data_IF_028211112194
#
_entry.id   IF_028211112194
#
_cell.length_a   1.000
_cell.length_b   1.000
_cell.length_c   1.000
_cell.angle_alpha   90.00
_cell.angle_beta   90.00
_cell.angle_gamma   90.00
#
_symmetry.space_group_name_H-M   'P 1'
#
loop_
_entity.id
_entity.type
_entity.pdbx_description
1 polymer ?
#
# COMPACT_ATOMS: atom_id res chain seq x y z
N UNK A 1 17.54 -1.77 26.22
CA UNK A 1 17.23 -0.60 24.98
C UNK A 1 16.61 -0.64 24.84
N UNK A 2 15.79 0.60 24.89
CA UNK A 2 14.56 0.92 25.34
C UNK A 2 13.81 1.38 23.58
N UNK A 3 12.78 0.73 23.53
CA UNK A 3 11.72 1.00 22.05
C UNK A 3 11.52 2.50 21.98
N UNK A 4 12.37 2.86 21.83
CA UNK A 4 12.13 4.60 21.09
C UNK A 4 10.76 4.80 19.88
N UNK A 5 9.67 3.39 20.00
CA UNK A 5 8.85 3.53 19.14
C UNK A 5 7.60 3.28 20.01
N UNK A 6 7.62 3.16 20.92
CA UNK A 6 6.46 3.05 21.69
C UNK A 6 5.25 4.20 21.51
N UNK A 7 5.67 5.00 21.76
CA UNK A 7 4.86 6.86 21.96
C UNK A 7 4.54 7.76 20.66
N UNK A 8 3.66 7.17 19.61
CA UNK A 8 2.95 8.39 18.66
C UNK A 8 1.75 7.29 18.45
N UNK A 9 0.40 7.62 19.28
CA UNK A 9 -0.52 6.96 18.74
C UNK A 9 -1.39 7.42 17.89
N UNK A 10 -0.49 8.85 17.18
CA UNK A 10 -1.47 9.75 16.50
C UNK A 10 -0.87 9.62 14.91
N UNK A 11 -1.31 8.43 14.33
CA UNK A 11 -0.60 8.79 12.75
C UNK A 11 -1.37 8.30 12.06
N UNK A 12 -2.53 9.19 11.69
CA UNK A 12 -3.49 9.48 11.02
C UNK A 12 -4.86 8.57 11.20
N UNK A 13 -5.86 9.27 10.74
CA UNK A 13 -7.52 8.43 10.76
C UNK A 13 -7.69 7.00 10.61
N UNK A 14 -8.10 5.81 11.54
CA UNK A 14 -7.78 5.15 11.19
C UNK A 14 -8.68 4.56 10.32
N UNK A 15 -8.89 3.54 9.36
CA UNK A 15 -9.67 2.98 8.43
C UNK A 15 -9.74 1.34 8.23
N UNK A 16 -11.09 1.21 7.74
CA UNK A 16 -11.22 0.15 7.11
C UNK A 16 -11.14 -0.48 5.50
N UNK A 17 -10.20 -1.26 5.04
CA UNK A 17 -10.05 -1.60 4.33
C UNK A 17 -11.27 -2.28 2.94
N UNK A 18 -11.30 -2.70 1.63
CA UNK A 18 -12.26 -2.83 0.97
C UNK A 18 -12.79 -4.45 1.30
N UNK A 19 -11.33 -5.20 1.94
CA UNK A 19 -11.34 -6.24 2.42
C UNK A 19 -11.90 -6.81 3.99
N UNK A 20 -11.99 -5.13 4.56
CA UNK A 20 -12.03 -5.60 5.64
C UNK A 20 -11.33 -4.91 6.88
N UNK A 21 -10.01 -5.15 6.71
CA UNK A 21 -9.12 -5.34 7.26
C UNK A 21 -8.79 -3.44 7.86
N UNK A 22 -8.65 -3.57 9.33
CA UNK A 22 -8.08 -2.70 9.71
C UNK A 22 -6.60 -1.87 9.65
N UNK A 23 -6.36 -0.27 9.30
CA UNK A 23 -5.38 -0.07 9.10
C UNK A 23 -5.24 0.93 9.86
N UNK A 24 -4.46 1.87 10.09
CA UNK A 24 -3.61 3.11 10.69
C UNK A 24 -4.03 4.02 10.40
N UNK A 25 -4.11 4.17 8.76
CA UNK A 25 -4.70 5.55 8.02
C UNK A 25 -5.36 5.41 6.56
N UNK A 26 -5.72 6.28 6.48
CA UNK A 26 -6.21 6.83 5.19
C UNK A 26 -5.56 6.25 3.77
N UNK A 27 -4.69 6.62 3.76
CA UNK A 27 -3.58 6.40 2.47
C UNK A 27 -3.18 4.95 2.70
N UNK A 28 -2.71 4.29 3.82
CA UNK A 28 -2.58 2.94 3.50
C UNK A 28 -3.95 2.54 3.26
N UNK A 29 -4.98 2.66 3.64
CA UNK A 29 -6.06 1.90 2.85
C UNK A 29 -5.92 2.56 1.35
N UNK A 30 -5.89 3.51 0.96
CA UNK A 30 -6.13 3.61 -0.29
C UNK A 30 -4.94 2.79 -0.97
N UNK A 31 -4.23 2.85 -0.69
CA UNK A 31 -2.63 1.48 -0.97
C UNK A 31 -3.18 -0.16 -0.73
N UNK A 32 -3.60 -0.38 0.37
CA UNK A 32 -4.44 -1.83 0.29
C UNK A 32 -5.49 -2.04 -1.08
N UNK A 33 -6.17 -1.30 -0.94
CA UNK A 33 -7.53 -1.09 -1.74
C UNK A 33 -7.05 -1.09 -3.00
N UNK A 34 -6.08 -0.24 -3.80
CA UNK A 34 -5.36 -0.62 -4.70
C UNK A 34 -4.72 -1.65 -5.38
N UNK A 35 -4.30 -2.41 -4.13
CA UNK A 35 -3.66 -3.52 -4.43
C UNK A 35 -4.52 -4.83 -4.40
N UNK A 36 -5.85 -4.51 -3.63
CA UNK A 36 -6.83 -5.93 -3.98
C UNK A 36 -7.47 -5.31 -5.13
N UNK A 37 -7.61 -4.45 -5.63
CA UNK A 37 -8.31 -3.81 -7.17
C UNK A 37 -7.45 -4.48 -7.90
N UNK A 38 -6.36 -4.92 -8.00
CA UNK A 38 -5.27 -5.23 -9.10
C UNK A 38 -5.19 -6.98 -8.63
N UNK A 39 -5.96 -7.81 -7.63
CA UNK A 39 -5.96 -9.10 -7.53
C UNK A 39 -4.36 -9.52 -7.11
N UNK A 40 -3.33 -8.40 -6.18
CA UNK A 40 -2.58 -8.43 -5.53
C UNK A 40 -2.54 -9.01 -4.53
N UNK A 41 -2.04 -10.28 -3.89
CA UNK A 41 -1.98 -10.40 -2.57
C UNK A 41 -0.79 -9.99 -2.22
N UNK A 42 -1.15 -9.26 -0.71
CA UNK A 42 -0.21 -9.00 0.39
C UNK A 42 -0.25 -8.65 1.47
N UNK A 43 0.61 -8.90 2.68
CA UNK A 43 0.71 -8.90 4.50
C UNK A 43 0.32 -7.44 4.42
N UNK A 44 0.04 -7.02 5.24
CA UNK A 44 -0.15 -5.73 5.78
C UNK A 44 0.65 -6.04 7.26
N UNK A 45 1.31 -4.46 7.36
CA UNK A 45 2.26 -5.28 8.82
C UNK A 45 2.74 -6.51 9.29
N UNK A 46 3.39 -7.00 8.39
CA UNK A 46 3.51 -9.01 8.35
C UNK A 46 4.29 -8.44 9.61
N UNK A 47 3.54 -9.81 10.75
CA UNK A 47 4.11 -9.68 11.84
C UNK A 47 5.05 -11.12 11.68
N UNK A 48 6.14 -11.02 12.42
CA UNK A 48 7.73 -11.72 12.25
C UNK A 48 7.50 -13.03 11.79
N UNK A 49 6.09 -13.15 12.22
CA UNK A 49 5.63 -15.09 11.89
C UNK A 49 6.04 -15.65 10.30
N UNK A 50 6.24 -15.05 9.26
CA UNK A 50 6.50 -15.15 8.25
C UNK A 50 7.99 -15.33 7.94
N UNK A 51 8.95 -16.52 8.25
CA UNK A 51 10.07 -17.09 8.30
C UNK A 51 11.05 -15.81 7.90
N UNK A 52 11.38 -15.18 8.40
CA UNK A 52 11.80 -13.36 8.55
C UNK A 52 13.77 -14.08 9.09
N UNK A 53 13.73 -14.97 9.83
CA UNK A 53 14.86 -15.44 10.56
C UNK A 53 16.36 -15.41 9.75
N UNK A 54 16.24 -15.29 8.43
CA UNK A 54 17.28 -14.83 7.82
C UNK A 54 17.83 -13.51 7.88
N UNK A 55 17.49 -12.45 8.74
CA UNK A 55 17.81 -11.24 8.37
C UNK A 55 17.77 -11.05 10.11
N UNK A 56 18.82 -11.25 11.09
CA UNK A 56 18.93 -11.06 11.96
C UNK A 56 19.24 -9.26 12.77
N UNK A 57 18.28 -8.56 11.73
CA UNK A 57 18.39 -7.12 11.95
C UNK A 57 17.01 -7.13 12.27
N UNK A 58 16.42 -6.82 13.15
CA UNK A 58 14.87 -6.22 13.37
C UNK A 58 15.20 -4.40 12.70
N UNK A 59 14.63 -4.78 11.79
CA UNK A 59 14.20 -3.61 10.68
C UNK A 59 13.04 -3.47 11.02
N UNK A 60 12.41 -2.43 11.16
CA UNK A 60 11.10 -2.15 11.28
C UNK A 60 9.76 -2.69 10.86
N UNK A 61 8.89 -3.17 10.71
CA UNK A 61 7.86 -4.16 9.65
C UNK A 61 7.67 -3.18 8.81
N UNK A 62 7.14 -3.12 7.74
CA UNK A 62 6.91 -2.44 6.62
C UNK A 62 5.34 -2.63 6.24
N UNK A 63 4.60 -1.56 6.00
CA UNK A 63 3.83 -1.49 5.52
C UNK A 63 2.61 -2.65 5.17
N UNK A 64 3.40 -3.02 4.18
CA UNK A 64 2.78 -4.21 3.09
C UNK A 64 4.07 -4.58 2.92
N UNK A 65 3.52 -5.97 2.50
CA UNK A 65 4.63 -6.97 1.84
C UNK A 65 3.55 -8.07 0.54
N UNK A 66 4.43 -7.85 0.02
CA UNK A 66 3.79 -8.38 -1.66
C UNK A 66 4.29 -9.91 -2.07
N UNK A 67 4.05 -10.94 -1.50
CA UNK A 67 4.78 -11.99 -1.51
C UNK A 67 5.35 -12.99 -2.97
N UNK A 68 4.11 -12.41 -4.31
CA UNK A 68 4.42 -12.83 -5.04
C UNK A 68 6.01 -12.04 -6.22
N UNK A 69 6.17 -11.07 -5.47
CA UNK A 69 7.66 -10.22 -5.80
C UNK A 69 8.37 -9.63 -4.73
N UNK A 70 8.45 -10.44 -3.57
CA UNK A 70 9.41 -10.62 -2.54
C UNK A 70 9.70 -8.87 -2.49
N UNK A 71 8.46 -7.66 -2.44
CA UNK A 71 8.50 -6.45 -2.73
C UNK A 71 8.38 -5.71 -1.12
N UNK A 72 8.55 -4.76 -0.47
CA UNK A 72 8.03 -4.18 0.36
C UNK A 72 7.49 -2.91 -0.19
N UNK A 73 6.20 -2.50 0.72
CA UNK A 73 5.88 -1.39 0.43
C UNK A 73 5.73 -0.52 1.61
N UNK A 74 6.48 0.96 1.36
CA UNK A 74 6.14 2.13 2.61
C UNK A 74 5.90 3.25 2.15
N UNK A 75 4.45 3.04 3.00
CA UNK A 75 3.80 4.54 3.26
C UNK A 75 4.25 5.84 4.07
N UNK A 76 4.89 6.68 3.50
CA UNK A 76 5.76 8.09 3.97
C UNK A 76 4.48 9.24 4.72
N UNK A 77 3.49 9.00 5.35
CA UNK A 77 2.70 9.56 5.46
C UNK A 77 2.74 11.01 5.99
N UNK A 78 3.78 11.25 7.00
CA UNK A 78 4.29 12.31 7.92
C UNK A 78 5.00 12.90 7.26
N UNK A 79 5.92 12.81 6.39
CA UNK A 79 7.10 13.77 5.55
C UNK A 79 6.36 15.52 4.89
N UNK A 80 4.99 15.61 5.13
CA UNK A 80 4.09 16.43 4.97
C UNK A 80 3.70 17.18 6.38
N UNK A 81 4.16 16.79 7.53
CA UNK A 81 3.59 17.05 8.55
C UNK A 81 3.97 18.36 8.47
N UNK A 82 2.55 19.04 9.25
CA UNK A 82 2.42 20.61 9.43
C UNK A 82 3.49 21.18 10.78
N UNK A 83 3.61 19.95 11.94
CA UNK A 83 4.55 19.67 12.79
C UNK A 83 5.72 19.50 12.72
N UNK A 84 7.54 20.67 12.40
CA UNK A 84 8.11 20.29 12.02
C UNK A 84 9.47 19.43 12.58
N UNK A 85 9.07 19.53 14.31
CA UNK A 85 9.42 18.62 15.02
C UNK A 85 9.07 17.15 14.19
N UNK A 86 8.09 17.18 14.79
CA UNK A 86 7.63 15.62 14.16
C UNK A 86 7.83 15.05 12.81
N UNK A 87 7.70 16.11 12.05
CA UNK A 87 8.61 15.79 10.47
C UNK A 87 9.50 15.52 10.32
N UNK A 88 10.66 16.30 10.87
CA UNK A 88 12.24 15.95 10.77
C UNK A 88 12.72 15.04 11.98
N UNK A 89 11.78 14.44 12.66
CA UNK A 89 12.15 12.78 13.19
C UNK A 89 11.15 11.97 12.47
N UNK A 90 10.68 12.18 11.85
CA UNK A 90 10.06 11.12 10.76
C UNK A 90 10.93 10.90 9.81
N UNK A 91 11.27 12.08 8.86
CA UNK A 91 12.40 11.97 7.86
C UNK A 91 13.28 11.22 8.17
N UNK A 92 13.99 11.43 9.49
CA UNK A 92 15.57 10.95 9.88
C UNK A 92 14.92 9.38 9.95
N UNK A 93 14.09 9.06 10.70
CA UNK A 93 13.58 7.53 10.61
C UNK A 93 13.69 6.96 9.11
N UNK A 94 12.91 7.30 8.10
CA UNK A 94 12.87 7.14 7.39
C UNK A 94 13.74 7.10 6.42
N UNK A 95 14.92 8.17 6.22
CA UNK A 95 16.26 7.93 6.06
C UNK A 95 16.97 6.69 6.33
N UNK A 96 16.63 6.22 7.96
CA UNK A 96 17.63 5.38 7.89
C UNK A 96 16.64 4.06 7.48
N UNK A 97 15.46 3.68 7.83
CA UNK A 97 15.10 2.53 7.41
C UNK A 97 15.13 2.23 5.65
N UNK A 98 15.15 2.84 5.25
CA UNK A 98 15.60 3.49 3.57
C UNK A 98 17.22 2.72 3.30
N UNK A 99 18.08 3.29 4.47
CA UNK A 99 19.29 2.57 4.16
C UNK A 99 19.78 1.30 4.41
N UNK A 100 19.04 1.14 5.77
CA UNK A 100 18.91 -0.39 6.03
C UNK A 100 18.16 -1.37 4.96
N UNK A 101 16.97 -1.12 4.24
CA UNK A 101 16.72 -2.13 3.21
C UNK A 101 17.61 -2.02 2.05
N UNK A 102 18.40 -1.10 1.73
CA UNK A 102 19.36 -1.05 0.90
C UNK A 102 20.73 -1.74 1.00
N UNK A 103 20.96 -1.31 2.19
CA UNK A 103 22.32 -2.53 2.80
C UNK A 103 21.97 -3.72 2.75
N UNK A 104 20.93 -4.30 3.06
CA UNK A 104 20.89 -6.04 3.32
C UNK A 104 19.52 -6.29 1.73
N UNK A 105 20.15 -5.34 0.59
CA UNK A 105 19.64 -5.38 -1.05
C UNK A 105 17.88 -6.11 -0.47
N UNK A 106 17.46 -5.39 0.25
CA UNK A 106 15.93 -5.76 0.34
C UNK A 106 15.12 -4.38 -0.77
N UNK A 107 14.53 -4.98 -1.36
CA UNK A 107 13.40 -4.69 -2.69
C UNK A 107 11.92 -4.12 -2.20
N UNK A 108 11.99 -2.38 -2.01
CA UNK A 108 10.99 -2.03 -1.82
C UNK A 108 10.37 -0.80 -2.63
N UNK A 109 9.66 -0.61 -2.43
CA UNK A 109 8.61 0.63 -2.93
C UNK A 109 8.01 1.38 -2.03
N UNK A 110 8.53 2.97 -2.04
CA UNK A 110 8.11 4.57 -1.36
C UNK A 110 7.15 4.74 -2.08
N UNK A 111 6.20 5.22 -1.31
CA UNK A 111 4.72 5.72 -1.49
C UNK A 111 4.65 6.95 -0.43
N UNK A 112 4.27 8.51 -0.69
CA UNK A 112 4.54 9.59 -0.37
C UNK A 112 2.44 10.11 -0.63
N UNK A 113 2.07 10.55 0.53
CA UNK A 113 1.09 11.39 -0.02
C UNK A 113 0.85 11.75 -1.12
N UNK A 114 2.04 12.76 -1.72
CA UNK A 114 1.50 13.20 -3.15
C UNK A 114 1.49 12.64 -4.16
N UNK A 115 1.57 10.84 -3.93
CA UNK A 115 1.36 10.06 -4.85
C UNK A 115 -0.14 9.25 -4.82
N UNK A 116 -0.68 9.39 -3.52
CA UNK A 116 -1.90 9.04 -3.59
C UNK A 116 -3.16 9.60 -4.98
N UNK A 117 -2.80 10.87 -5.09
CA UNK A 117 -3.83 11.28 -6.38
C UNK A 117 -3.63 10.78 -7.87
N UNK A 118 -2.63 9.91 -7.98
CA UNK A 118 -2.48 9.48 -9.05
C UNK A 118 -1.39 8.11 -8.60
N UNK A 119 -2.36 7.11 -8.12
CA UNK A 119 -1.44 6.55 -7.14
C UNK A 119 -0.35 5.07 -7.95
N UNK A 120 -1.85 4.88 -9.23
CA UNK A 120 -1.54 3.96 -10.07
C UNK A 120 -0.52 4.33 -11.49
N UNK A 121 0.05 5.10 -11.56
CA UNK A 121 1.14 6.48 -12.45
C UNK A 121 2.70 6.18 -11.34
N UNK A 122 2.51 6.33 -10.32
CA UNK A 122 3.32 6.14 -9.65
C UNK A 122 3.82 4.92 -8.91
N UNK A 123 3.14 4.03 -8.50
CA UNK A 123 3.15 2.58 -8.02
C UNK A 123 3.85 1.89 -9.07
N UNK A 124 3.07 2.11 -10.68
CA UNK A 124 4.03 1.48 -11.83
C UNK A 124 5.08 1.73 -12.22
N UNK A 125 5.23 3.30 -12.03
CA UNK A 125 6.58 3.43 -11.90
C UNK A 125 7.50 2.88 -11.30
N UNK A 126 7.24 3.26 -10.07
CA UNK A 126 8.31 2.79 -8.69
C UNK A 126 8.58 1.38 -9.24
N UNK A 127 7.92 0.53 -9.20
CA UNK A 127 7.60 -1.19 -9.39
C UNK A 127 8.74 -1.09 -10.51
N UNK A 128 8.74 -0.89 -11.62
CA UNK A 128 9.18 -1.28 -12.46
C UNK A 128 10.58 -0.66 -12.49
N UNK A 129 11.15 0.39 -11.50
CA UNK A 129 12.54 1.11 -11.06
C UNK A 129 12.92 0.37 -10.32
N UNK A 130 12.32 -0.72 -9.71
CA UNK A 130 12.51 -1.56 -8.68
C UNK A 130 13.15 -2.92 -9.23
N UNK A 131 11.73 -3.46 -9.87
CA UNK A 131 11.81 -5.03 -10.27
C UNK A 131 12.37 -5.23 -11.44
N UNK A 132 12.32 -4.17 -12.78
CA UNK A 132 12.92 -4.47 -13.84
C UNK A 132 11.89 -4.64 -14.55
N UNK A 133 10.61 -4.91 -14.53
CA UNK A 133 9.58 -5.45 -15.63
C UNK A 133 8.09 -4.58 -15.17
N UNK A 134 7.45 -4.51 -15.75
CA UNK A 134 6.37 -3.67 -15.34
C UNK A 134 5.18 -4.63 -14.46
N UNK A 135 4.56 -4.23 -13.53
CA UNK A 135 3.64 -4.15 -12.58
C UNK A 135 2.58 -4.82 -13.73
N UNK A 136 1.50 -5.81 -13.57
CA UNK A 136 1.12 -6.28 -14.12
C UNK A 136 -0.61 -5.54 -14.66
N UNK A 137 -1.13 -5.51 -15.37
CA UNK A 137 -2.35 -4.81 -15.64
C UNK A 137 -3.21 -5.66 -15.35
N UNK A 138 -4.02 -6.06 -14.32
CA UNK A 138 -5.40 -7.16 -14.20
C UNK A 138 -6.77 -5.70 -14.35
N UNK A 139 -7.52 -6.62 -15.03
CA UNK A 139 -8.93 -5.70 -14.81
C UNK A 139 -9.60 -5.40 -13.51
N UNK A 140 -9.77 -4.08 -13.24
CA UNK A 140 -10.14 -4.52 -11.60
C UNK A 140 -11.58 -4.36 -11.98
N UNK A 141 -11.70 -5.27 -10.99
CA UNK A 141 -13.33 -5.34 -10.60
C UNK A 141 -13.77 -4.00 -10.03
N UNK A 142 -15.32 -4.01 -10.76
CA UNK A 142 -15.72 -2.49 -10.20
C UNK A 142 -17.30 -2.81 -9.80
N UNK A 143 -17.32 -2.47 -8.87
CA UNK A 143 -19.26 -2.61 -8.06
C UNK A 143 -19.86 -1.89 -8.84
N UNK A 144 -20.82 -2.54 -9.56
CA UNK A 144 -21.75 -1.53 -10.53
C UNK A 144 -22.68 -1.23 -9.47
N UNK A 145 -23.03 0.47 -9.26
CA UNK A 145 -23.91 0.82 -8.65
C UNK A 145 -25.58 1.09 -8.68
N UNK A 146 -25.63 -0.09 -9.76
CA UNK A 146 -26.84 -0.53 -9.70
C UNK A 146 -27.33 -1.56 -9.14
N UNK A 147 -26.32 -2.22 -9.66
CA UNK A 147 -26.60 -3.75 -8.85
C UNK A 147 -26.13 -4.28 -7.99
N UNK A 148 -24.87 -3.75 -7.48
CA UNK A 148 -24.08 -4.19 -6.67
C UNK A 148 -23.00 -5.30 -6.98
N UNK A 149 -23.28 -5.93 -8.02
CA UNK A 149 -22.44 -7.22 -8.81
C UNK A 149 -21.15 -6.37 -8.70
N UNK A 150 -20.13 -6.92 -8.37
CA UNK A 150 -18.72 -6.85 -9.39
C UNK A 150 -18.34 -7.25 -11.06
N UNK A 151 -17.84 -6.51 -11.64
CA UNK A 151 -17.98 -6.76 -12.85
C UNK A 151 -17.03 -6.26 -13.62
N UNK A 152 -15.85 -6.74 -14.45
CA UNK A 152 -14.53 -6.42 -14.58
C UNK A 152 -14.63 -5.15 -16.04
N UNK A 153 -15.97 -4.90 -16.40
CA UNK A 153 -16.25 -4.29 -17.89
C UNK A 153 -17.05 -3.74 -17.42
N UNK A 154 -17.18 -2.16 -16.47
CA UNK A 154 -18.24 -1.63 -16.37
C UNK A 154 -19.03 -0.90 -17.36
N UNK A 155 -18.60 -0.46 -18.84
CA UNK A 155 -19.28 0.13 -19.74
C UNK A 155 -19.92 -0.69 -20.38
N UNK A 156 -19.65 -2.12 -20.88
CA UNK A 156 -20.63 -3.47 -21.45
C UNK A 156 -21.88 -3.77 -20.31
N UNK A 157 -21.47 -3.49 -18.98
CA UNK A 157 -22.72 -4.21 -18.02
C UNK A 157 -23.48 -2.81 -17.75
N UNK A 158 -22.97 -1.48 -17.73
CA UNK A 158 -24.25 -0.37 -18.14
C UNK A 158 -25.12 -0.38 -19.37
N UNK A 159 -24.18 -1.11 -20.26
CA UNK A 159 -25.15 -1.32 -21.95
C UNK A 159 -26.21 -2.72 -21.54
N UNK A 160 -25.73 -3.68 -20.65
CA UNK A 160 -26.70 -4.64 -20.32
C UNK A 160 -27.51 -4.17 -19.44
N UNK A 161 -27.35 -3.22 -18.36
CA UNK A 161 -28.71 -2.66 -18.04
C UNK A 161 -29.84 -1.73 -18.40
N UNK A 162 -29.38 -1.40 -19.23
CA UNK A 162 -29.86 -0.56 -20.70
C UNK A 162 -31.12 -1.53 -21.11
N UNK A 163 -30.21 -2.68 -21.75
CA UNK A 163 -31.20 -3.85 -22.50
C UNK A 163 -32.11 -4.39 -21.31
N UNK A 164 -32.20 -4.77 -20.35
CA UNK A 164 -32.65 -5.41 -19.68
C UNK A 164 -33.82 -4.14 -18.88
N UNK A 165 -34.05 -3.65 -19.00
CA UNK A 165 -34.93 -1.90 -18.17
C UNK A 165 -35.81 -2.12 -19.38
N UNK A 166 -35.62 -2.50 -20.45
CA UNK A 166 -36.45 -2.54 -21.91
C UNK A 166 -37.46 -3.24 -21.79
N UNK A 167 -38.01 -4.27 -21.05
CA UNK A 167 -38.61 -5.55 -21.40
C UNK A 167 -39.26 -5.46 -20.46
#
# INVERSE_FOLDING_TARGET
MNDLFEGSEEYGTPSVTLTGQPVRSKGEKIIADYLTGHGVAYYYEATATANWFIFQTKISKPDFYLPQYNLFIEYWGLVDSPDARTRDDYIRSMRWKMAQYRKNNIRFVSIYPSNLSNLDYYFRRKFRDVMGFDFPIRPVAQICPTCHIQVLDMPLHIKWHATVTRA
#
